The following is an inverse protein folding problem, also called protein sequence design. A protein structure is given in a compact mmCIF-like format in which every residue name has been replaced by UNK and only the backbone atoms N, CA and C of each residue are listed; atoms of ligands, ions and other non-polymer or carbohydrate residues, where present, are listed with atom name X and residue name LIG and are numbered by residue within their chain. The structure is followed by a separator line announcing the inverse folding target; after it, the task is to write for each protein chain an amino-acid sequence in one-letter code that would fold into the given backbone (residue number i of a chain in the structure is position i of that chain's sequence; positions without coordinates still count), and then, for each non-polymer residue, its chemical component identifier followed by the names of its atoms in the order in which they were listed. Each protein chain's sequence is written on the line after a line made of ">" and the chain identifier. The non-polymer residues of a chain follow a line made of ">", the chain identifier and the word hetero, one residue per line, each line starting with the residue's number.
data_IF_178472878386
#
_entry.id   IF_178472878386
#
_cell.length_a   1.000
_cell.length_b   1.000
_cell.length_c   1.000
_cell.angle_alpha   90.00
_cell.angle_beta   90.00
_cell.angle_gamma   90.00
#
_symmetry.space_group_name_H-M   'P 1'
#
loop_
_entity.id
_entity.type
_entity.pdbx_description
1 polymer ?
#
# COMPACT_ATOMS: atom_id res chain seq x y z
N UNK A 1 29.71 65.87 -40.94
CA UNK A 1 27.92 65.14 -41.08
C UNK A 1 28.26 63.86 -41.25
N UNK A 2 28.73 63.09 -41.60
CA UNK A 2 28.77 61.25 -42.11
C UNK A 2 28.91 60.69 -40.54
N UNK A 3 29.72 61.20 -39.89
CA UNK A 3 30.15 60.67 -38.95
C UNK A 3 29.12 60.76 -37.70
N UNK A 4 27.98 61.72 -37.54
CA UNK A 4 26.75 61.59 -36.71
C UNK A 4 25.84 61.03 -36.73
N UNK A 5 25.74 60.79 -38.28
CA UNK A 5 24.77 59.61 -38.96
C UNK A 5 25.10 58.50 -38.54
N UNK A 6 26.10 57.83 -38.78
CA UNK A 6 26.51 56.68 -38.58
C UNK A 6 26.38 56.41 -36.82
N UNK A 7 26.26 57.23 -36.04
CA UNK A 7 26.76 57.10 -34.29
C UNK A 7 25.32 56.95 -34.41
N UNK A 8 23.94 57.99 -34.90
CA UNK A 8 22.57 57.71 -34.78
C UNK A 8 22.04 56.63 -35.18
N UNK A 9 22.56 55.81 -36.22
CA UNK A 9 22.44 54.92 -36.71
C UNK A 9 23.10 53.47 -36.14
N UNK A 10 24.04 53.59 -34.96
CA UNK A 10 24.26 52.77 -34.61
C UNK A 10 23.56 52.62 -33.35
N UNK A 11 22.97 54.05 -32.16
CA UNK A 11 22.15 53.81 -31.63
C UNK A 11 20.97 53.68 -31.51
N UNK A 12 20.55 53.79 -32.83
CA UNK A 12 19.14 52.81 -33.25
C UNK A 12 19.08 51.32 -33.10
N UNK A 13 20.41 50.75 -33.97
CA UNK A 13 20.46 49.44 -33.93
C UNK A 13 20.41 49.28 -32.39
N UNK A 14 21.44 49.68 -31.29
CA UNK A 14 21.69 49.04 -30.11
C UNK A 14 20.29 49.35 -29.33
N UNK A 15 19.41 50.27 -29.59
CA UNK A 15 17.93 50.40 -28.88
C UNK A 15 16.55 48.91 -29.46
N UNK A 16 16.94 48.82 -30.64
CA UNK A 16 16.24 47.88 -31.48
C UNK A 16 16.87 46.19 -30.75
N UNK A 17 18.05 46.33 -30.91
CA UNK A 17 18.27 44.53 -30.25
C UNK A 17 18.07 45.24 -28.50
N UNK A 18 17.92 46.10 -27.81
CA UNK A 18 17.60 45.77 -26.54
C UNK A 18 16.44 45.69 -26.05
N UNK A 19 15.22 46.60 -27.32
CA UNK A 19 13.39 46.04 -26.84
C UNK A 19 13.94 44.45 -27.46
N UNK A 20 14.59 44.25 -28.45
CA UNK A 20 14.27 42.31 -28.89
C UNK A 20 14.59 41.55 -27.71
N UNK A 21 15.68 41.68 -26.88
CA UNK A 21 15.86 41.12 -25.88
C UNK A 21 14.91 41.19 -24.59
N UNK A 22 14.40 42.76 -24.22
CA UNK A 22 13.51 42.77 -23.11
C UNK A 22 11.90 41.82 -24.02
N UNK A 23 12.15 41.38 -24.75
CA UNK A 23 10.73 41.12 -25.60
C UNK A 23 10.53 39.85 -25.15
N UNK A 24 12.36 38.98 -25.54
CA UNK A 24 12.32 37.86 -25.35
C UNK A 24 12.36 37.69 -24.26
N UNK A 25 12.80 38.41 -23.34
CA UNK A 25 12.67 37.97 -21.36
C UNK A 25 11.40 37.92 -21.51
N UNK A 26 10.63 38.84 -21.29
CA UNK A 26 9.16 38.84 -20.90
C UNK A 26 8.03 37.61 -21.57
N UNK A 27 8.74 37.35 -22.96
CA UNK A 27 8.07 35.83 -23.70
C UNK A 27 8.35 34.85 -22.40
N UNK A 28 10.03 34.73 -22.43
CA UNK A 28 10.31 33.52 -21.67
C UNK A 28 10.04 33.79 -20.25
N UNK A 29 9.31 34.57 -19.52
CA UNK A 29 8.90 34.66 -18.24
C UNK A 29 7.19 34.35 -18.17
N UNK A 30 6.56 35.10 -19.56
CA UNK A 30 5.46 34.85 -19.89
C UNK A 30 5.08 33.08 -19.63
N UNK A 31 5.80 32.62 -20.75
CA UNK A 31 5.81 30.79 -20.57
C UNK A 31 6.23 30.08 -19.63
N UNK A 32 7.37 30.70 -18.78
CA UNK A 32 7.43 30.08 -17.11
C UNK A 32 6.44 30.20 -16.17
N UNK A 33 5.14 31.08 -16.40
CA UNK A 33 3.62 31.17 -15.52
C UNK A 33 2.79 29.83 -15.83
N UNK A 34 3.16 29.79 -16.98
CA UNK A 34 2.42 28.44 -17.28
C UNK A 34 3.13 26.82 -16.27
N UNK A 35 1.95 25.82 -15.56
CA UNK A 35 1.97 25.14 -15.25
C UNK A 35 0.83 23.82 -15.45
N UNK A 36 1.56 22.64 -15.97
CA UNK A 36 0.25 21.90 -16.20
C UNK A 36 0.47 20.85 -14.67
N UNK A 37 -0.67 20.51 -14.30
CA UNK A 37 -0.48 19.15 -13.29
C UNK A 37 -1.57 18.15 -14.07
N UNK A 38 -0.86 16.90 -14.03
CA UNK A 38 -1.20 16.07 -14.96
C UNK A 38 -2.12 15.25 -14.04
N UNK A 39 -3.06 14.62 -14.27
CA UNK A 39 -4.19 13.66 -13.79
C UNK A 39 -3.43 12.86 -12.85
N UNK A 40 -4.26 12.83 -11.72
CA UNK A 40 -4.24 11.93 -10.57
C UNK A 40 -2.57 12.77 -9.60
N UNK A 41 -2.18 14.15 -9.72
CA UNK A 41 -1.77 14.39 -9.19
C UNK A 41 -2.01 15.95 -8.35
N UNK A 42 -1.38 15.85 -7.26
CA UNK A 42 -1.46 17.81 -6.78
C UNK A 42 -0.39 18.34 -6.82
N UNK A 43 -0.56 19.49 -6.40
CA UNK A 43 0.72 20.67 -6.41
C UNK A 43 0.20 21.03 -5.19
N UNK A 44 1.22 21.52 -4.02
CA UNK A 44 1.36 22.16 -2.88
C UNK A 44 1.88 23.08 -3.25
N UNK A 45 1.34 24.36 -3.30
CA UNK A 45 2.13 25.80 -3.75
C UNK A 45 2.28 26.80 -2.20
N UNK A 46 3.46 27.04 -2.22
CA UNK A 46 4.22 28.11 -1.49
C UNK A 46 4.29 29.25 -1.95
N UNK A 47 3.85 30.71 -1.53
CA UNK A 47 4.27 31.63 -1.79
C UNK A 47 5.37 32.59 -0.63
N UNK A 48 6.32 32.67 -1.16
CA UNK A 48 7.14 33.80 -0.07
C UNK A 48 7.55 32.66 1.11
N UNK A 49 7.41 31.06 1.21
CA UNK A 49 7.49 30.12 1.80
C UNK A 49 6.14 29.83 3.05
N UNK A 50 4.86 30.37 2.52
CA UNK A 50 3.70 30.29 3.34
C UNK A 50 2.96 29.62 2.35
N UNK A 51 1.45 29.04 2.59
CA UNK A 51 0.72 28.11 1.68
C UNK A 51 -0.09 28.77 0.86
N UNK A 52 0.17 28.39 0.11
CA UNK A 52 -0.98 29.34 -0.44
C UNK A 52 -2.08 28.84 -1.42
N UNK A 53 -1.54 27.32 -1.55
CA UNK A 53 -3.07 26.66 -2.06
C UNK A 53 -2.21 25.45 -2.94
N UNK A 54 -3.42 24.31 -2.87
CA UNK A 54 -3.37 23.05 -3.67
C UNK A 54 -3.70 22.97 -5.39
N UNK A 55 -3.13 22.85 -6.37
CA UNK A 55 -3.44 22.81 -7.51
C UNK A 55 -3.62 21.40 -7.82
N UNK A 56 -4.94 21.57 -8.14
CA UNK A 56 -5.54 20.12 -8.64
C UNK A 56 -5.20 19.88 -10.26
N UNK A 57 -5.68 18.90 -10.38
CA UNK A 57 -5.21 18.89 -12.21
C UNK A 57 -5.77 19.80 -13.31
N UNK A 58 -4.86 20.53 -14.08
CA UNK A 58 -5.01 20.99 -15.01
C UNK A 58 -3.87 22.54 -14.90
N UNK A 59 -4.49 23.51 -15.81
CA UNK A 59 -3.49 24.61 -15.94
C UNK A 59 -4.09 25.24 -14.83
N UNK A 60 -2.49 26.18 -14.59
CA UNK A 60 -2.26 26.79 -13.27
C UNK A 60 -1.44 27.98 -13.70
N UNK A 61 -1.73 28.81 -13.36
CA UNK A 61 -0.63 30.58 -13.17
C UNK A 61 -0.06 30.61 -12.01
N UNK A 62 0.98 30.51 -12.38
CA UNK A 62 2.53 30.68 -11.10
C UNK A 62 2.87 32.06 -11.88
N UNK A 63 3.14 32.43 -10.56
CA UNK A 63 4.18 34.43 -10.55
C UNK A 63 5.66 33.62 -10.17
N UNK A 64 6.23 33.54 -11.00
CA UNK A 64 7.49 32.86 -11.60
C UNK A 64 8.37 34.37 -10.14
N UNK A 65 9.55 33.79 -9.27
CA UNK A 65 10.00 34.11 -8.52
C UNK A 65 9.12 34.12 -7.10
N UNK A 66 7.94 34.44 -7.01
CA UNK A 66 7.48 34.46 -5.88
C UNK A 66 6.24 33.30 -5.46
N UNK A 67 6.11 32.06 -6.47
CA UNK A 67 5.37 31.12 -6.25
C UNK A 67 6.09 30.39 -6.36
N UNK A 68 6.81 28.81 -5.24
CA UNK A 68 7.50 27.61 -5.50
C UNK A 68 6.07 26.22 -5.09
N UNK A 69 6.44 25.84 -6.05
CA UNK A 69 5.99 23.95 -5.85
C UNK A 69 6.89 23.40 -5.22
N UNK A 70 6.34 23.03 -3.72
CA UNK A 70 6.63 23.00 -2.42
C UNK A 70 6.79 21.16 -2.42
N UNK A 71 5.63 20.64 -2.57
CA UNK A 71 5.86 18.98 -3.02
C UNK A 71 4.49 18.64 -4.16
N UNK A 72 5.11 17.94 -5.20
CA UNK A 72 4.10 16.60 -5.67
C UNK A 72 3.82 15.64 -5.27
N UNK A 73 2.62 15.71 -5.25
CA UNK A 73 1.77 14.98 -4.33
C UNK A 73 1.05 13.65 -5.99
N UNK A 74 1.61 12.20 -5.57
CA UNK A 74 0.49 11.28 -6.40
C UNK A 74 -0.66 10.68 -5.45
N UNK A 75 -1.98 11.24 -6.11
CA UNK A 75 -3.09 10.69 -5.37
C UNK A 75 -3.74 9.11 -5.53
N UNK A 76 -2.34 8.71 -6.31
CA UNK A 76 -3.03 7.38 -6.48
C UNK A 76 -2.65 6.32 -5.53
N UNK A 77 -3.35 5.14 -5.54
CA UNK A 77 -3.26 4.26 -4.35
C UNK A 77 -1.67 4.20 -4.34
N UNK A 78 -1.28 3.97 -3.40
CA UNK A 78 -0.01 3.49 -3.17
C UNK A 78 0.70 2.34 -2.78
N UNK A 79 1.66 1.49 -2.54
CA UNK A 79 1.81 0.56 -1.95
C UNK A 79 3.48 0.41 -1.30
N UNK A 80 3.58 0.31 -0.22
CA UNK A 80 4.35 -0.01 0.65
C UNK A 80 4.74 -1.02 1.31
N UNK A 81 5.80 -2.19 1.25
CA UNK A 81 6.07 -3.20 1.49
C UNK A 81 7.25 -3.10 3.03
N UNK A 82 6.90 -3.26 4.27
CA UNK A 82 7.66 -2.76 5.28
C UNK A 82 8.36 -4.08 5.51
N UNK A 83 10.09 -3.75 5.71
CA UNK A 83 10.84 -5.03 6.35
C UNK A 83 9.84 -6.21 7.62
N UNK A 84 10.72 -7.28 7.38
CA UNK A 84 9.60 -8.23 8.67
C UNK A 84 10.55 -7.61 9.98
N UNK A 85 8.90 -7.24 10.85
CA UNK A 85 9.32 -6.88 12.46
C UNK A 85 9.36 -8.00 13.42
N UNK A 86 9.78 -7.97 14.59
CA UNK A 86 10.05 -8.83 15.03
C UNK A 86 9.03 -8.74 16.07
N UNK A 87 7.82 -9.80 16.18
CA UNK A 87 6.40 -9.50 17.56
C UNK A 87 7.19 -10.71 18.43
N UNK A 88 5.99 -10.75 19.38
CA UNK A 88 6.33 -11.80 20.42
C UNK A 88 4.73 -12.46 20.56
N UNK A 89 4.30 -13.32 20.38
CA UNK A 89 2.96 -13.50 20.92
C UNK A 89 2.41 -13.36 22.34
N UNK A 90 1.40 -13.83 22.90
CA UNK A 90 0.67 -13.85 24.28
C UNK A 90 1.18 -15.44 24.65
N UNK A 91 1.52 -16.21 23.92
CA UNK A 91 2.33 -17.39 24.52
C UNK A 91 3.60 -17.54 24.35
N UNK A 92 4.25 -16.18 24.53
CA UNK A 92 5.42 -15.98 24.51
C UNK A 92 6.67 -16.48 23.65
N UNK A 93 5.83 -16.84 22.11
CA UNK A 93 6.80 -16.96 20.97
C UNK A 93 7.34 -15.72 20.23
N UNK A 94 8.07 -15.66 20.01
CA UNK A 94 9.12 -14.56 18.96
C UNK A 94 8.43 -15.00 17.56
N UNK A 95 8.44 -14.30 16.83
CA UNK A 95 8.12 -14.57 15.37
C UNK A 95 8.91 -12.80 14.26
N UNK A 96 8.71 -12.96 13.19
CA UNK A 96 8.83 -12.10 12.73
C UNK A 96 8.18 -12.15 11.64
N UNK A 97 7.39 -11.07 11.43
CA UNK A 97 6.13 -10.57 9.88
C UNK A 97 6.34 -9.35 9.24
N UNK A 98 6.45 -9.64 8.13
CA UNK A 98 6.07 -8.78 7.47
C UNK A 98 4.58 -8.02 6.56
N UNK A 99 4.74 -7.14 6.62
CA UNK A 99 3.52 -6.31 6.14
C UNK A 99 3.85 -5.42 5.11
N UNK A 100 2.66 -5.36 4.61
CA UNK A 100 2.33 -4.33 2.97
C UNK A 100 1.10 -3.38 3.54
N UNK A 101 1.62 -2.39 3.17
CA UNK A 101 0.28 -1.31 3.15
C UNK A 101 -0.22 -0.81 2.06
N UNK A 102 -1.27 -0.12 1.86
CA UNK A 102 -1.88 -0.10 1.02
C UNK A 102 -2.50 1.30 1.44
N UNK A 103 -2.17 2.59 0.75
CA UNK A 103 -2.42 3.59 1.15
C UNK A 103 -2.74 4.77 0.20
N UNK A 104 -3.59 5.82 0.04
CA UNK A 104 -3.84 6.86 -0.82
C UNK A 104 -4.29 8.31 0.00
N UNK A 105 -3.15 9.53 -0.63
CA UNK A 105 -3.28 10.95 -0.02
C UNK A 105 -4.12 11.59 -0.45
N UNK A 106 -5.44 11.85 0.39
CA UNK A 106 -6.67 12.37 0.51
C UNK A 106 -6.90 14.20 0.14
N UNK A 107 -5.51 14.21 1.38
CA UNK A 107 -5.39 15.75 1.88
C UNK A 107 -3.90 16.08 1.83
N UNK A 108 -3.56 16.68 0.47
CA UNK A 108 -1.98 16.80 -0.34
C UNK A 108 -1.67 18.30 1.11
N UNK A 109 -2.21 19.01 1.54
CA UNK A 109 -2.08 19.84 2.16
C UNK A 109 -1.51 19.51 3.71
N UNK A 110 -2.26 18.28 4.16
CA UNK A 110 -1.81 17.69 5.23
C UNK A 110 -0.81 16.63 5.06
N UNK A 111 -0.89 16.29 3.82
CA UNK A 111 0.47 15.50 3.68
C UNK A 111 1.76 15.87 3.55
N UNK A 112 1.93 17.33 3.40
CA UNK A 112 2.82 18.25 2.97
C UNK A 112 3.25 18.79 4.26
N UNK A 113 2.67 19.12 5.47
CA UNK A 113 2.87 19.61 6.40
C UNK A 113 2.79 19.16 8.01
N UNK A 114 2.17 17.85 7.70
CA UNK A 114 1.26 16.96 8.94
C UNK A 114 2.46 16.61 9.47
N UNK A 115 3.14 16.12 9.18
CA UNK A 115 4.32 14.67 9.33
C UNK A 115 5.42 15.59 8.55
N UNK A 116 6.69 14.79 9.31
CA UNK A 116 8.11 15.57 8.32
C UNK A 116 8.49 14.12 7.20
N UNK A 117 8.18 13.36 7.56
CA UNK A 117 8.27 11.72 6.74
C UNK A 117 7.15 10.91 6.53
N UNK A 118 6.08 11.15 6.23
CA UNK A 118 5.44 10.45 6.16
C UNK A 118 4.94 9.18 6.32
N UNK A 119 6.06 8.37 5.33
CA UNK A 119 6.54 7.01 5.28
C UNK A 119 6.94 6.40 6.25
N UNK A 120 7.50 7.32 6.76
CA UNK A 120 8.66 6.23 8.21
C UNK A 120 7.41 6.22 9.14
N UNK A 121 6.70 7.44 9.39
CA UNK A 121 5.85 7.62 10.58
C UNK A 121 4.73 6.08 9.88
N UNK A 122 4.25 5.74 8.73
CA UNK A 122 3.31 4.88 8.90
C UNK A 122 4.45 3.36 9.12
N UNK A 123 5.64 2.96 8.89
CA UNK A 123 6.12 2.31 8.87
C UNK A 123 6.55 2.33 10.73
N UNK A 124 6.83 2.85 11.44
CA UNK A 124 6.67 2.54 12.95
C UNK A 124 5.36 2.80 13.58
N UNK A 125 4.70 3.31 13.25
CA UNK A 125 2.65 2.89 13.32
C UNK A 125 2.58 1.75 13.19
N UNK A 126 3.14 0.89 11.62
CA UNK A 126 2.62 -0.17 11.61
C UNK A 126 3.11 -1.12 12.44
N UNK A 127 4.87 -1.02 12.76
CA UNK A 127 5.38 -2.15 13.85
C UNK A 127 4.91 -2.08 15.44
N UNK A 128 4.21 -0.58 15.41
CA UNK A 128 3.56 -0.76 17.02
C UNK A 128 2.69 -0.85 17.14
N UNK A 129 1.64 -0.88 16.29
CA UNK A 129 0.45 -1.48 16.12
C UNK A 129 0.09 -2.75 16.01
N UNK A 130 1.27 -3.57 14.61
CA UNK A 130 1.28 -4.57 14.86
C UNK A 130 1.62 -5.71 16.33
N UNK A 131 2.83 -5.33 16.51
CA UNK A 131 3.40 -5.47 18.13
C UNK A 131 2.28 -5.71 18.90
N UNK A 132 0.97 -4.78 19.03
CA UNK A 132 0.26 -4.25 20.19
C UNK A 132 -0.83 -5.59 19.43
N UNK A 133 -1.18 -5.96 18.73
CA UNK A 133 -2.56 -6.73 18.25
C UNK A 133 -1.95 -7.90 17.99
N UNK A 134 -0.71 -8.45 18.24
CA UNK A 134 0.01 -9.98 18.09
C UNK A 134 0.18 -10.36 19.63
N UNK A 135 0.86 -9.17 20.24
CA UNK A 135 0.82 -9.58 22.23
C UNK A 135 -0.55 -10.33 22.36
N UNK A 136 -1.53 -10.08 22.05
CA UNK A 136 -2.66 -10.41 22.53
C UNK A 136 -3.19 -11.46 21.94
N UNK A 137 -2.42 -12.24 21.02
CA UNK A 137 -2.73 -12.94 20.37
C UNK A 137 -1.89 -14.52 20.60
N UNK A 138 -2.49 -15.55 20.84
CA UNK A 138 -1.40 -17.22 20.88
C UNK A 138 -1.32 -17.12 19.36
N UNK A 139 0.10 -18.34 19.17
CA UNK A 139 1.08 -18.57 17.78
C UNK A 139 -0.19 -18.93 16.99
N UNK A 140 -1.56 -19.96 17.43
CA UNK A 140 -1.98 -20.37 16.41
C UNK A 140 -3.12 -19.64 16.18
N UNK A 141 -3.46 -18.36 16.74
CA UNK A 141 -4.60 -17.44 16.92
C UNK A 141 -4.07 -16.56 15.44
N UNK A 142 -3.09 -16.26 15.76
CA UNK A 142 -2.04 -15.45 14.94
C UNK A 142 -1.63 -16.29 13.22
N UNK A 143 -1.90 -17.33 13.31
CA UNK A 143 -1.48 -18.07 12.00
C UNK A 143 -2.72 -18.32 11.68
N UNK A 144 -3.69 -18.15 11.94
CA UNK A 144 -5.68 -18.50 11.52
C UNK A 144 -6.07 -17.49 11.30
N UNK A 145 -6.22 -16.33 12.08
CA UNK A 145 -6.98 -15.40 12.13
C UNK A 145 -6.24 -14.01 11.11
N UNK A 146 -5.41 -14.11 10.33
CA UNK A 146 -5.13 -13.08 9.35
C UNK A 146 -5.79 -11.83 8.70
N UNK A 147 -7.26 -12.24 8.40
CA UNK A 147 -7.87 -11.65 8.11
C UNK A 147 -8.76 -10.51 9.64
N UNK A 148 -9.01 -10.85 10.50
CA UNK A 148 -8.99 -10.61 11.76
C UNK A 148 -8.18 -9.32 12.12
N UNK A 149 -6.86 -9.61 12.17
CA UNK A 149 -5.44 -9.25 12.76
C UNK A 149 -5.50 -7.70 11.28
N UNK A 150 -5.47 -8.57 9.62
CA UNK A 150 -5.58 -7.09 8.77
C UNK A 150 -6.79 -5.79 9.12
N UNK A 151 -7.82 -6.61 9.27
CA UNK A 151 -9.33 -5.63 9.53
C UNK A 151 -8.62 -4.70 10.91
N UNK A 152 -8.06 -5.15 12.23
CA UNK A 152 -7.75 -4.39 13.21
C UNK A 152 -6.59 -3.34 12.50
N UNK A 153 -5.14 -3.79 12.00
CA UNK A 153 -4.50 -2.96 11.58
C UNK A 153 -4.94 -1.59 11.01
N UNK A 154 -5.18 -2.32 9.84
CA UNK A 154 -5.97 -1.28 8.78
C UNK A 154 -7.30 -0.06 9.83
N UNK A 155 -8.06 -0.21 10.72
CA UNK A 155 -8.74 0.39 11.45
C UNK A 155 -7.47 1.04 12.19
N UNK A 156 -6.77 0.78 12.84
CA UNK A 156 -6.07 1.55 13.57
C UNK A 156 -4.92 2.82 12.91
N UNK A 157 -4.62 1.92 11.77
CA UNK A 157 -3.17 2.68 10.92
C UNK A 157 -4.78 3.99 9.97
N UNK A 158 -5.64 3.90 9.76
CA UNK A 158 -6.47 4.64 8.92
C UNK A 158 -6.58 6.17 10.35
N UNK A 159 -6.94 5.81 11.63
CA UNK A 159 -7.41 6.90 12.33
C UNK A 159 -6.16 7.52 12.62
N UNK A 160 -5.39 6.76 12.93
CA UNK A 160 -3.76 7.58 12.96
C UNK A 160 -3.29 8.42 12.03
N UNK A 161 -3.60 7.98 10.61
CA UNK A 161 -2.92 8.43 9.47
C UNK A 161 -4.17 9.92 8.94
N UNK A 162 -5.09 9.71 9.36
CA UNK A 162 -6.06 10.82 8.63
C UNK A 162 -5.80 12.21 9.43
N UNK A 163 -5.13 12.66 10.39
CA UNK A 163 -4.66 13.79 10.71
C UNK A 163 -3.48 14.28 9.42
N UNK A 164 -2.81 13.20 9.03
CA UNK A 164 -1.81 13.26 8.01
C UNK A 164 -2.34 13.26 6.69
N UNK A 165 -3.94 13.44 6.22
CA UNK A 165 -4.31 13.24 5.19
C UNK A 165 -3.75 12.48 4.39
N UNK A 166 -3.96 11.00 4.62
CA UNK A 166 -3.63 9.60 4.48
C UNK A 166 -4.46 8.55 5.05
N UNK A 167 -4.96 7.93 3.50
CA UNK A 167 -6.19 7.29 3.78
C UNK A 167 -5.55 5.62 3.97
N UNK A 168 -5.69 4.72 4.33
CA UNK A 168 -5.58 3.46 4.89
C UNK A 168 -6.21 3.06 4.19
N UNK A 169 -6.24 2.12 3.16
CA UNK A 169 -7.78 1.08 2.30
C UNK A 169 -7.21 0.16 3.14
N UNK A 170 -6.03 -0.55 2.78
CA UNK A 170 -5.83 -2.18 2.98
C UNK A 170 -4.58 -2.21 3.90
N UNK A 171 -4.21 -3.25 4.98
CA UNK A 171 -3.34 -3.56 5.37
C UNK A 171 -3.54 -5.11 4.62
N UNK A 172 -2.02 -5.96 4.55
CA UNK A 172 -1.77 -7.43 4.53
C UNK A 172 -0.94 -7.74 5.18
N UNK A 173 -0.78 -9.28 6.01
CA UNK A 173 0.33 -9.63 6.59
C UNK A 173 0.72 -10.75 5.49
N UNK A 174 1.84 -10.35 5.21
CA UNK A 174 2.70 -11.15 3.58
C UNK A 174 3.05 -12.83 4.34
N UNK A 175 4.44 -12.70 5.07
CA UNK A 175 4.69 -13.83 5.78
C UNK A 175 4.45 -13.75 7.41
N UNK A 176 4.67 -14.73 8.00
CA UNK A 176 4.66 -14.78 9.43
C UNK A 176 5.26 -16.09 9.34
N UNK A 177 6.50 -15.56 9.94
CA UNK A 177 8.21 -16.61 10.32
C UNK A 177 8.11 -17.18 11.67
N UNK A 178 7.59 -17.73 12.36
CA UNK A 178 8.34 -18.22 13.32
C UNK A 178 9.29 -18.90 13.51
N UNK A 179 9.91 -19.14 14.85
CA UNK A 179 11.22 -19.85 14.91
C UNK A 179 11.55 -21.05 14.25
N UNK A 180 12.37 -21.54 13.86
CA UNK A 180 12.70 -23.07 13.09
C UNK A 180 12.17 -23.90 13.76
N UNK A 181 12.83 -24.14 15.29
CA UNK A 181 12.30 -25.22 16.18
C UNK A 181 10.50 -25.25 16.47
N UNK A 182 9.97 -23.99 16.57
CA UNK A 182 8.53 -24.32 16.45
C UNK A 182 8.21 -24.51 15.28
N UNK A 183 8.08 -24.18 13.82
CA UNK A 183 8.13 -24.53 12.35
C UNK A 183 8.31 -26.01 12.32
N UNK A 184 9.65 -26.29 12.96
CA UNK A 184 9.94 -28.08 12.95
C UNK A 184 8.70 -29.23 13.82
N UNK A 185 8.51 -28.20 14.32
CA UNK A 185 7.55 -29.11 15.44
C UNK A 185 6.30 -28.93 15.33
N UNK A 186 5.64 -28.05 14.32
CA UNK A 186 4.33 -28.03 13.90
C UNK A 186 3.91 -28.90 12.45
N UNK A 187 5.41 -28.88 12.10
CA UNK A 187 5.26 -29.44 11.16
C UNK A 187 5.49 -31.30 11.24
N UNK A 188 5.82 -31.95 12.38
CA UNK A 188 5.74 -33.40 12.38
C UNK A 188 4.40 -33.66 13.13
N UNK A 189 3.75 -32.09 14.08
CA UNK A 189 2.52 -32.21 14.63
C UNK A 189 1.40 -32.28 13.67
N UNK A 190 1.41 -31.82 12.04
CA UNK A 190 0.66 -31.91 11.02
C UNK A 190 0.54 -33.11 10.14
N UNK A 191 1.84 -33.63 10.21
CA UNK A 191 2.29 -34.99 9.48
C UNK A 191 1.65 -35.80 9.91
N UNK A 192 1.68 -35.77 11.69
CA UNK A 192 1.10 -36.95 12.28
C UNK A 192 -0.24 -37.19 12.47
N UNK A 193 -1.29 -35.93 12.56
CA UNK A 193 -2.38 -35.47 11.96
C UNK A 193 -3.07 -35.94 10.74
N UNK A 194 -2.03 -35.72 10.17
CA UNK A 194 -2.59 -35.85 8.55
C UNK A 194 -2.55 -38.10 8.59
N UNK A 195 -1.68 -38.82 8.63
CA UNK A 195 -1.32 -39.45 8.81
C UNK A 195 -2.40 -40.20 9.58
N UNK A 196 -2.94 -40.24 10.90
CA UNK A 196 -3.92 -40.30 11.70
C UNK A 196 -5.37 -40.20 10.89
N UNK A 197 -6.01 -38.97 10.03
CA UNK A 197 -7.06 -39.24 9.34
C UNK A 197 -6.99 -39.73 8.16
N UNK A 198 -5.98 -39.81 7.69
CA UNK A 198 -5.91 -40.96 6.11
C UNK A 198 -6.35 -42.38 6.93
N UNK A 199 -5.67 -42.68 7.82
CA UNK A 199 -5.96 -44.40 8.64
C UNK A 199 -6.89 -44.49 9.04
N UNK A 200 -8.14 -43.23 9.64
CA UNK A 200 -9.51 -43.59 10.06
C UNK A 200 -10.36 -43.01 8.74
N UNK A 201 -10.11 -42.54 7.60
CA UNK A 201 -10.71 -42.28 6.75
C UNK A 201 -10.72 -43.44 5.63
N UNK A 202 -9.86 -44.00 6.09
CA UNK A 202 -9.46 -45.67 5.32
C UNK A 202 -10.32 -46.60 6.07
N UNK A 203 -10.16 -46.62 6.82
CA UNK A 203 -11.11 -47.77 7.82
C UNK A 203 -12.64 -47.58 7.87
N UNK A 204 -12.94 -46.39 7.43
CA UNK A 204 -14.55 -46.03 7.28
C UNK A 204 -14.47 -46.36 5.76
N UNK A 205 -13.55 -45.83 5.19
CA UNK A 205 -14.20 -45.96 3.57
C UNK A 205 -13.88 -48.18 3.46
N UNK A 206 -13.06 -48.48 4.09
CA UNK A 206 -13.37 -50.02 4.19
C UNK A 206 -14.55 -50.38 4.12
N UNK A 207 -15.19 -50.08 5.80
CA UNK A 207 -16.14 -50.55 6.42
C UNK A 207 -17.19 -50.29 5.51
N UNK A 208 -17.44 -48.83 5.21
CA UNK A 208 -18.97 -48.22 4.20
C UNK A 208 -18.87 -49.44 3.08
N UNK A 209 -17.94 -50.26 2.40
CA UNK A 209 -17.63 -50.61 1.03
C UNK A 209 -17.92 -52.24 1.76
N UNK A 210 -17.40 -52.57 2.39
CA UNK A 210 -17.94 -54.20 2.65
C UNK A 210 -19.44 -54.05 3.44
N UNK A 211 -19.87 -52.97 3.93
CA UNK A 211 -21.37 -52.79 4.06
C UNK A 211 -22.13 -52.76 2.75
N UNK A 212 -21.84 -51.93 1.78
CA UNK A 212 -22.36 -51.89 0.82
C UNK A 212 -22.56 -53.14 0.32
N UNK A 213 -21.51 -53.96 -0.26
CA UNK A 213 -21.34 -54.86 -0.85
C UNK A 213 -22.32 -56.19 -0.28
N UNK A 214 -22.05 -56.49 1.47
CA UNK A 214 -22.89 -57.41 1.63
C UNK A 214 -24.45 -56.93 1.50
N UNK A 215 -24.93 -55.88 1.44
CA UNK A 215 -25.81 -55.09 1.33
C UNK A 215 -26.94 -55.49 -0.08
N UNK A 216 -25.85 -55.43 -0.42
CA UNK A 216 -25.99 -56.08 -2.26
C UNK A 216 -26.20 -57.51 -2.47
N UNK A 217 -25.29 -58.27 -1.71
CA UNK A 217 -25.50 -59.50 -1.93
C UNK A 217 -26.16 -60.23 -1.42
N UNK A 218 -27.33 -59.35 -0.49
CA UNK A 218 -28.45 -59.81 0.24
C UNK A 218 -29.60 -59.38 -0.44
N UNK A 219 -29.43 -58.39 -0.84
CA UNK A 219 -30.67 -58.09 -2.08
C UNK A 219 -30.74 -59.03 -3.79
N UNK A 220 -29.37 -59.29 -3.50
CA UNK A 220 -29.55 -60.18 -4.64
C UNK A 220 -29.95 -61.36 -4.70
N UNK A 221 -29.94 -62.19 -3.19
CA UNK A 221 -30.61 -63.15 -2.85
C UNK A 221 -31.61 -63.74 -2.55
N UNK A 222 -32.41 -62.37 -2.18
CA UNK A 222 -34.03 -61.74 -2.26
C UNK A 222 -34.55 -61.89 -3.54
N UNK A 223 -33.94 -61.37 -4.86
CA UNK A 223 -34.56 -61.07 -6.04
C UNK A 223 -35.11 -62.71 -7.07
N UNK A 224 -33.47 -63.35 -6.31
CA UNK A 224 -33.32 -64.39 -6.86
C UNK A 224 -34.40 -65.82 -5.96
N UNK A 225 -34.57 -65.32 -4.94
CA UNK A 225 -35.44 -66.18 -4.21
C UNK A 225 -36.79 -66.18 -4.95
N UNK A 226 -37.06 -64.41 -4.38
CA UNK A 226 -38.42 -64.14 -5.63
C UNK A 226 -38.72 -64.73 -7.06
N UNK A 227 -37.48 -64.69 -8.19
CA UNK A 227 -37.82 -65.52 -9.46
C UNK A 227 -38.31 -66.42 -9.22
N UNK A 228 -37.53 -67.46 -8.09
CA UNK A 228 -37.65 -69.14 -8.62
C UNK A 228 -39.32 -69.29 -7.92
N UNK A 229 -40.62 -68.71 -7.73
CA UNK A 229 -41.27 -68.64 -6.56
C UNK A 229 -42.43 -68.50 -8.27
#
# INVERSE_FOLDING_TARGET
>A
MSKLLQQLREKEKDMELLILVVFIVILLLLASCVKIVPQANAYVVERLGAYQGTWSVGLHIKVPLIDKVAKRINLKEQVVDFAPQPVITKDNVTMRIDTVVFFQITDPKMFAYGVENPIMAIENLTATTLRNIIGDLELDQTLTSRETINTKMRASLDEATDPWGIKVNRVELKNIIPPAEIQNAMEKQMKAERERREAVTRAEGEKKASVTVAEGKKAAAILEAEAEK
#
